data_IF_638530436645
#
_entry.id   IF_638530436645
#
_cell.length_a   1.000
_cell.length_b   1.000
_cell.length_c   1.000
_cell.angle_alpha   90.00
_cell.angle_beta   90.00
_cell.angle_gamma   90.00
#
_symmetry.space_group_name_H-M   'P 1'
#
loop_
_entity.id
_entity.type
_entity.pdbx_description
1 polymer ?
#
# COMPACT_ATOMS: atom_id res chain seq x y z
N UNK A 1 83.46 -59.25 27.80
CA UNK A 1 84.16 -57.60 27.60
C UNK A 1 82.33 -57.07 27.56
N UNK A 2 82.32 -56.28 28.97
CA UNK A 2 80.77 -55.72 28.63
C UNK A 2 80.58 -54.26 28.61
N UNK A 3 82.13 -53.11 28.59
CA UNK A 3 82.28 -52.39 28.47
C UNK A 3 83.46 -51.90 27.37
N UNK A 4 83.27 -50.59 26.37
CA UNK A 4 84.19 -50.90 25.52
C UNK A 4 85.95 -50.03 25.89
N UNK A 5 87.00 -50.43 26.04
CA UNK A 5 88.19 -50.01 26.22
C UNK A 5 89.51 -50.93 25.90
N UNK A 6 90.72 -50.39 25.94
CA UNK A 6 91.82 -50.94 26.07
C UNK A 6 92.01 -51.55 26.62
N UNK A 7 92.29 -53.20 26.77
CA UNK A 7 92.97 -53.99 27.52
C UNK A 7 93.84 -55.09 27.46
N UNK A 8 94.54 -55.93 27.83
CA UNK A 8 95.41 -56.83 27.43
C UNK A 8 95.35 -58.28 27.96
N UNK A 9 94.44 -59.66 27.25
CA UNK A 9 94.08 -60.50 27.61
C UNK A 9 96.07 -61.59 27.58
N UNK A 10 96.23 -61.74 28.64
CA UNK A 10 97.19 -61.89 28.99
C UNK A 10 97.20 -63.60 29.20
N UNK A 11 97.62 -64.73 28.28
CA UNK A 11 97.50 -65.89 28.51
C UNK A 11 99.56 -66.39 28.88
N UNK A 12 99.16 -66.67 30.22
CA UNK A 12 100.69 -67.47 30.76
C UNK A 12 100.58 -69.03 30.46
N UNK A 13 101.63 -69.49 30.10
CA UNK A 13 102.07 -70.52 29.82
C UNK A 13 102.95 -71.09 30.95
N UNK A 14 103.15 -71.91 31.40
CA UNK A 14 104.32 -72.63 32.41
C UNK A 14 105.84 -72.85 31.35
N UNK A 15 106.62 -72.43 32.31
CA UNK A 15 108.10 -71.77 32.21
C UNK A 15 108.70 -72.76 31.32
N UNK A 16 109.07 -73.00 30.13
CA UNK A 16 110.23 -74.02 29.04
C UNK A 16 109.42 -75.03 28.58
N UNK A 17 107.75 -74.31 28.04
CA UNK A 17 106.91 -75.14 27.16
C UNK A 17 106.23 -73.65 26.95
N UNK A 18 106.72 -73.35 25.60
CA UNK A 18 106.03 -72.34 24.77
C UNK A 18 104.61 -72.77 24.59
N UNK A 19 103.31 -72.24 24.87
CA UNK A 19 102.31 -73.02 24.21
C UNK A 19 101.83 -72.67 22.75
N UNK A 20 101.76 -74.06 22.27
CA UNK A 20 101.96 -73.34 20.47
C UNK A 20 99.99 -73.35 20.47
N UNK A 21 99.58 -72.21 19.97
CA UNK A 21 97.70 -71.97 20.40
C UNK A 21 97.35 -71.79 19.06
N UNK A 22 97.27 -73.17 18.37
CA UNK A 22 97.19 -73.57 16.93
C UNK A 22 95.94 -72.65 16.16
N UNK A 23 94.53 -72.58 17.39
CA UNK A 23 93.99 -71.48 16.84
C UNK A 23 93.24 -70.64 17.86
N UNK A 24 92.83 -69.09 17.86
CA UNK A 24 92.65 -68.61 18.70
C UNK A 24 91.02 -68.34 18.16
N UNK A 25 89.83 -68.36 18.80
CA UNK A 25 88.60 -68.23 18.25
C UNK A 25 87.83 -67.04 18.92
N UNK A 26 87.29 -65.99 18.71
CA UNK A 26 86.20 -65.30 19.64
C UNK A 26 84.98 -64.92 18.79
N UNK A 27 84.03 -65.73 19.22
CA UNK A 27 82.56 -65.33 18.69
C UNK A 27 81.80 -64.20 20.10
N UNK A 28 81.43 -63.50 18.99
CA UNK A 28 80.58 -61.92 19.46
C UNK A 28 79.45 -62.69 20.00
N UNK A 29 79.33 -62.29 21.14
CA UNK A 29 77.38 -62.40 20.90
C UNK A 29 76.58 -61.24 21.08
N UNK A 30 75.74 -61.02 20.46
CA UNK A 30 75.24 -59.43 20.24
C UNK A 30 74.00 -59.70 21.35
N UNK A 31 74.08 -58.03 21.90
CA UNK A 31 73.22 -58.26 23.39
C UNK A 31 71.80 -57.90 22.61
N UNK A 32 70.96 -58.20 23.17
CA UNK A 32 69.66 -57.35 22.96
C UNK A 32 69.56 -55.72 23.15
N UNK A 33 68.80 -55.08 22.37
CA UNK A 33 68.75 -53.60 22.01
C UNK A 33 67.67 -53.37 23.14
N UNK A 34 67.72 -52.14 24.36
CA UNK A 34 66.77 -52.08 24.64
C UNK A 34 65.82 -51.74 24.15
N UNK A 35 64.48 -51.74 24.11
CA UNK A 35 63.04 -51.90 24.04
C UNK A 35 63.17 -50.03 24.20
N UNK A 36 62.88 -48.98 23.31
CA UNK A 36 62.62 -47.47 23.55
C UNK A 36 61.27 -47.25 24.55
N UNK A 37 61.83 -46.64 25.69
CA UNK A 37 60.83 -45.79 26.84
C UNK A 37 59.86 -45.14 26.14
N UNK A 38 58.54 -45.44 25.90
CA UNK A 38 57.56 -44.69 25.57
C UNK A 38 56.97 -43.59 27.23
N UNK A 39 56.58 -42.21 26.77
CA UNK A 39 55.79 -41.73 28.18
C UNK A 39 54.48 -41.54 27.38
N UNK A 40 53.71 -40.99 28.23
CA UNK A 40 52.69 -40.86 28.50
C UNK A 40 51.95 -39.39 28.34
N UNK A 41 51.13 -38.44 27.60
CA UNK A 41 50.67 -37.56 27.65
C UNK A 41 49.46 -37.52 28.03
N UNK A 42 49.06 -36.76 28.96
CA UNK A 42 47.84 -36.14 29.84
C UNK A 42 47.36 -35.18 29.53
N UNK A 43 45.79 -34.56 28.59
CA UNK A 43 45.22 -33.77 28.50
C UNK A 43 44.32 -33.43 29.05
N UNK A 44 44.19 -32.47 30.05
CA UNK A 44 43.11 -31.80 30.93
C UNK A 44 42.49 -30.36 30.48
N UNK A 45 41.55 -30.34 30.55
CA UNK A 45 40.42 -29.25 30.53
C UNK A 45 39.85 -28.57 31.92
N UNK A 46 40.20 -27.03 31.40
CA UNK A 46 39.73 -26.09 32.76
C UNK A 46 38.59 -24.68 31.74
N UNK A 47 37.60 -24.63 32.45
CA UNK A 47 36.47 -24.05 31.86
C UNK A 47 35.52 -25.22 30.28
N UNK A 48 34.99 -24.46 29.50
CA UNK A 48 34.14 -24.98 29.00
C UNK A 48 34.73 -25.31 27.53
N UNK A 49 34.93 -26.35 26.91
CA UNK A 49 36.08 -26.93 26.08
C UNK A 49 36.27 -28.14 25.64
N UNK A 50 37.20 -28.24 24.66
CA UNK A 50 37.45 -29.86 24.57
C UNK A 50 39.08 -29.41 23.87
N UNK A 51 39.93 -30.70 24.68
CA UNK A 51 41.37 -30.36 23.96
C UNK A 51 41.81 -32.11 23.94
N UNK A 52 42.62 -32.65 23.39
CA UNK A 52 43.33 -33.39 22.97
C UNK A 52 45.38 -33.42 22.74
N UNK A 53 45.80 -34.45 22.36
CA UNK A 53 46.96 -34.46 22.25
C UNK A 53 47.09 -35.61 20.85
N UNK A 54 48.17 -35.41 20.13
CA UNK A 54 48.77 -36.64 19.21
C UNK A 54 50.21 -36.64 19.10
N UNK A 55 50.52 -37.91 19.15
CA UNK A 55 50.45 -39.23 19.65
C UNK A 55 50.22 -38.38 21.48
N UNK A 56 49.33 -39.70 21.57
CA UNK A 56 49.31 -39.69 23.18
C UNK A 56 49.97 -40.60 24.07
N UNK A 57 51.09 -41.20 23.49
CA UNK A 57 52.47 -42.08 23.69
C UNK A 57 53.55 -41.47 22.73
N UNK A 58 54.49 -41.15 23.43
CA UNK A 58 55.77 -40.94 22.74
C UNK A 58 57.17 -41.07 23.24
N UNK A 59 58.04 -41.61 22.29
CA UNK A 59 59.44 -41.54 22.75
C UNK A 59 59.68 -40.07 23.50
N UNK A 60 61.30 -40.14 23.87
CA UNK A 60 61.87 -38.20 24.19
C UNK A 60 62.30 -38.44 22.80
N UNK A 61 62.04 -37.13 22.85
CA UNK A 61 62.69 -35.92 21.67
C UNK A 61 61.54 -36.55 20.37
N UNK A 62 60.19 -36.73 20.22
CA UNK A 62 59.20 -36.80 19.43
C UNK A 62 58.68 -36.04 20.05
N UNK A 63 58.01 -34.75 18.90
CA UNK A 63 56.73 -33.65 18.87
C UNK A 63 55.69 -34.20 18.97
N UNK A 64 54.87 -33.77 19.99
CA UNK A 64 53.44 -33.98 20.42
C UNK A 64 53.00 -32.53 20.09
N UNK A 65 51.71 -32.32 19.19
CA UNK A 65 50.97 -31.46 18.71
C UNK A 65 49.55 -31.43 19.68
N UNK A 66 48.97 -30.59 19.86
CA UNK A 66 48.07 -30.20 20.73
C UNK A 66 47.08 -29.89 19.70
N UNK A 67 45.82 -29.94 20.40
CA UNK A 67 44.45 -29.44 19.39
C UNK A 67 43.38 -28.88 20.53
N UNK A 68 42.70 -27.82 20.39
CA UNK A 68 41.68 -27.44 21.11
C UNK A 68 40.79 -26.68 20.71
N UNK A 69 39.23 -27.19 20.93
CA UNK A 69 38.17 -25.86 20.67
C UNK A 69 37.29 -25.38 22.10
N UNK A 70 36.99 -24.56 21.78
CA UNK A 70 36.15 -23.60 23.08
C UNK A 70 34.84 -24.18 22.91
N UNK A 71 33.61 -23.88 23.83
CA UNK A 71 32.49 -24.02 23.50
C UNK A 71 31.77 -22.72 23.45
N UNK A 72 30.38 -22.30 23.06
CA UNK A 72 30.02 -21.22 22.39
C UNK A 72 30.07 -20.28 23.73
N UNK A 73 30.31 -19.18 23.20
CA UNK A 73 30.68 -18.16 24.90
C UNK A 73 31.67 -18.48 25.77
N UNK A 74 32.91 -19.15 24.79
CA UNK A 74 34.27 -19.05 25.62
C UNK A 74 35.20 -18.83 24.44
N UNK A 75 36.48 -18.22 25.05
CA UNK A 75 37.72 -18.88 24.26
C UNK A 75 38.91 -19.28 25.24
N UNK A 76 39.51 -19.73 24.22
CA UNK A 76 41.13 -20.57 24.34
C UNK A 76 42.11 -19.64 24.96
N UNK A 77 42.54 -19.52 26.25
CA UNK A 77 43.62 -18.65 27.02
C UNK A 77 44.82 -19.32 26.57
N UNK A 78 45.26 -20.29 27.20
CA UNK A 78 46.49 -20.70 27.08
C UNK A 78 46.82 -22.16 27.64
N UNK A 79 47.87 -22.99 27.44
CA UNK A 79 48.37 -24.27 27.87
C UNK A 79 49.17 -24.35 29.02
N UNK A 80 48.73 -24.72 30.07
CA UNK A 80 49.76 -24.75 31.25
C UNK A 80 49.88 -26.43 31.47
N UNK A 81 51.26 -25.94 31.93
CA UNK A 81 51.73 -27.82 32.09
C UNK A 81 53.06 -26.93 33.37
N UNK A 82 53.74 -28.32 33.93
CA UNK A 82 55.18 -28.06 35.37
C UNK A 82 56.07 -28.58 34.46
N UNK A 83 55.84 -29.48 33.28
CA UNK A 83 57.05 -30.23 32.92
C UNK A 83 57.21 -30.07 31.36
N UNK A 84 56.97 -29.04 30.79
CA UNK A 84 57.20 -28.59 29.46
C UNK A 84 56.73 -27.53 28.95
N UNK A 85 57.64 -26.72 27.85
CA UNK A 85 56.41 -25.38 27.29
C UNK A 85 55.93 -26.02 26.22
N UNK A 86 54.89 -25.49 26.23
CA UNK A 86 53.84 -25.77 24.72
C UNK A 86 53.94 -24.40 24.17
N UNK A 87 54.77 -24.19 22.85
CA UNK A 87 54.72 -23.33 21.78
C UNK A 87 53.60 -23.95 20.31
N UNK A 88 53.05 -22.40 19.58
CA UNK A 88 52.63 -23.25 18.48
C UNK A 88 51.48 -24.02 18.75
N UNK A 89 50.97 -24.58 20.07
CA UNK A 89 49.91 -25.95 20.15
C UNK A 89 51.25 -27.16 20.02
N UNK A 90 52.23 -26.95 20.09
CA UNK A 90 53.48 -27.89 20.13
C UNK A 90 54.28 -28.28 21.18
N UNK A 91 54.65 -29.23 21.70
CA UNK A 91 55.81 -29.70 22.27
C UNK A 91 56.81 -30.51 22.14
N UNK A 92 58.14 -30.95 22.29
CA UNK A 92 59.67 -31.96 22.39
C UNK A 92 59.12 -32.84 23.38
N UNK A 93 58.55 -34.43 23.67
CA UNK A 93 58.80 -35.29 24.39
C UNK A 93 60.29 -35.10 25.43
N UNK A 94 59.72 -35.05 26.68
CA UNK A 94 60.87 -34.99 27.64
C UNK A 94 61.17 -36.81 28.03
N UNK A 95 62.08 -37.21 28.73
CA UNK A 95 62.57 -38.22 29.45
C UNK A 95 61.02 -38.24 30.21
N UNK A 96 60.02 -38.28 30.12
CA UNK A 96 59.04 -38.27 31.43
C UNK A 96 57.59 -38.11 30.86
N UNK A 97 56.82 -38.55 31.28
CA UNK A 97 55.22 -38.65 31.69
C UNK A 97 54.73 -36.90 31.55
N UNK A 98 54.01 -36.97 30.29
CA UNK A 98 53.73 -35.55 30.55
C UNK A 98 51.87 -35.08 31.25
N UNK A 99 51.57 -33.68 31.69
CA UNK A 99 50.44 -33.67 31.67
C UNK A 99 50.22 -32.07 31.31
N UNK A 100 49.41 -31.56 30.55
CA UNK A 100 48.99 -30.52 30.14
C UNK A 100 47.66 -30.19 30.28
N UNK A 101 47.13 -28.93 30.19
CA UNK A 101 46.00 -28.15 30.76
C UNK A 101 45.66 -27.24 29.58
N UNK A 102 43.99 -27.37 28.77
CA UNK A 102 43.78 -26.67 28.14
C UNK A 102 43.16 -25.64 28.96
N UNK A 103 43.37 -24.04 28.94
CA UNK A 103 42.65 -23.42 29.57
C UNK A 103 41.75 -22.53 28.88
N UNK A 104 40.50 -22.54 29.25
CA UNK A 104 39.38 -21.66 28.57
C UNK A 104 38.85 -20.40 29.62
N UNK A 105 38.45 -19.38 29.21
CA UNK A 105 37.95 -18.44 30.10
C UNK A 105 36.26 -18.36 29.20
N UNK A 106 35.14 -17.76 30.17
CA UNK A 106 34.39 -17.36 29.23
C UNK A 106 34.06 -16.09 29.13
N UNK A 107 33.54 -15.94 27.55
CA UNK A 107 33.48 -14.64 27.12
C UNK A 107 32.38 -13.62 27.95
N UNK A 108 33.33 -12.24 28.46
CA UNK A 108 32.23 -11.29 29.12
C UNK A 108 31.41 -11.10 27.93
N UNK A 109 29.65 -10.94 28.33
CA UNK A 109 28.72 -10.41 28.04
C UNK A 109 29.46 -8.82 28.35
N UNK A 110 29.52 -8.35 27.22
CA UNK A 110 29.71 -6.87 27.83
C UNK A 110 28.46 -6.19 28.28
N UNK A 111 29.57 -5.79 29.25
CA UNK A 111 28.35 -4.81 30.37
C UNK A 111 27.84 -3.95 29.60
N UNK A 112 26.53 -3.35 29.85
CA UNK A 112 25.73 -2.10 29.07
C UNK A 112 26.73 -1.00 29.17
N UNK A 113 27.48 -0.13 28.63
CA UNK A 113 28.50 1.01 29.08
C UNK A 113 28.07 1.93 28.56
N UNK A 114 27.45 2.93 29.49
CA UNK A 114 26.41 4.10 29.74
C UNK A 114 25.59 4.41 28.42
N UNK A 115 24.99 3.81 27.89
CA UNK A 115 23.77 3.51 26.74
C UNK A 115 23.17 5.25 26.99
N UNK A 116 23.68 6.16 25.85
CA UNK A 116 22.88 7.63 25.75
C UNK A 116 21.38 7.60 25.18
N UNK A 117 20.58 7.43 26.28
CA UNK A 117 19.20 7.70 25.87
C UNK A 117 18.63 8.81 25.66
N UNK A 118 19.26 9.97 26.19
CA UNK A 118 19.10 11.23 26.59
C UNK A 118 18.22 12.12 25.25
N UNK A 119 18.76 12.01 24.14
CA UNK A 119 18.21 12.37 22.93
C UNK A 119 16.62 11.35 22.70
N UNK A 120 17.03 10.52 22.30
CA UNK A 120 15.61 10.02 22.65
C UNK A 120 14.52 9.77 23.69
N UNK A 121 15.00 10.01 24.61
CA UNK A 121 14.27 11.14 25.61
C UNK A 121 12.85 11.99 25.11
N UNK A 122 14.39 13.18 24.76
CA UNK A 122 13.75 14.76 24.20
C UNK A 122 12.96 14.44 22.99
N UNK A 123 12.84 13.61 22.19
CA UNK A 123 12.43 13.25 21.26
C UNK A 123 11.30 12.79 21.55
N UNK A 124 11.01 11.77 22.48
CA UNK A 124 9.83 11.21 22.99
C UNK A 124 9.24 12.38 23.52
N UNK A 125 9.63 12.76 24.58
CA UNK A 125 9.12 14.24 25.18
C UNK A 125 8.37 15.35 24.58
N UNK A 126 8.96 15.55 23.42
CA UNK A 126 8.29 16.65 21.92
C UNK A 126 7.39 15.85 21.49
N UNK A 127 7.45 14.40 20.97
CA UNK A 127 6.20 13.59 20.04
C UNK A 127 5.12 13.97 20.96
N UNK A 128 5.10 13.40 22.17
CA UNK A 128 3.81 13.60 23.28
C UNK A 128 3.25 14.27 23.40
N UNK A 129 3.90 15.74 22.96
CA UNK A 129 3.03 17.43 22.57
C UNK A 129 2.55 17.38 21.27
N UNK A 130 2.58 16.75 20.01
CA UNK A 130 2.25 16.54 19.17
C UNK A 130 0.52 16.37 18.54
N UNK A 131 -0.03 17.48 17.75
CA UNK A 131 -1.14 17.29 17.86
C UNK A 131 -1.53 16.42 16.47
N UNK A 132 -1.94 15.21 16.50
CA UNK A 132 -2.28 14.74 15.30
C UNK A 132 -3.68 14.84 14.68
N UNK A 133 -4.13 15.64 15.20
CA UNK A 133 -5.76 16.08 14.38
C UNK A 133 -5.87 16.35 12.91
N UNK A 134 -6.13 15.54 11.85
CA UNK A 134 -5.76 16.04 10.55
C UNK A 134 -4.86 15.88 10.09
N UNK A 135 -3.92 14.62 10.28
CA UNK A 135 -2.76 14.18 9.70
C UNK A 135 -3.58 13.06 9.05
N UNK A 136 -3.19 12.36 8.16
CA UNK A 136 -3.79 10.81 7.04
C UNK A 136 -3.41 9.87 8.76
N UNK A 137 -4.47 8.61 7.95
CA UNK A 137 -4.27 7.93 9.11
C UNK A 137 -3.34 6.68 9.25
N UNK A 138 -2.37 7.22 8.02
CA UNK A 138 -1.42 5.78 7.88
C UNK A 138 -0.20 6.83 8.62
N UNK A 139 -0.17 7.75 8.41
CA UNK A 139 0.94 8.87 8.60
C UNK A 139 0.88 8.68 10.08
N UNK A 140 -0.34 9.01 10.84
CA UNK A 140 -0.38 9.12 12.13
C UNK A 140 -0.42 7.54 12.58
N UNK A 141 -0.76 6.87 12.36
CA UNK A 141 -0.44 5.75 13.01
C UNK A 141 1.07 4.98 12.93
N UNK A 142 2.01 5.18 11.92
CA UNK A 142 3.19 5.30 11.25
C UNK A 142 3.75 6.37 12.91
N UNK A 143 3.54 7.47 13.29
CA UNK A 143 4.21 7.70 14.31
C UNK A 143 3.57 7.53 15.46
N UNK A 144 2.38 6.83 15.62
CA UNK A 144 1.91 6.32 17.09
C UNK A 144 2.37 4.99 17.24
N UNK A 145 2.71 4.60 16.00
CA UNK A 145 3.58 3.10 16.40
C UNK A 145 5.55 3.49 16.70
N UNK A 146 5.96 4.29 15.66
CA UNK A 146 7.14 4.91 16.38
C UNK A 146 7.44 5.53 17.71
N UNK A 147 6.47 5.88 18.58
CA UNK A 147 6.52 6.46 19.76
C UNK A 147 6.45 5.56 20.62
N UNK A 148 5.78 4.20 20.33
CA UNK A 148 5.23 3.34 21.28
C UNK A 148 6.60 2.09 21.07
N UNK A 149 6.80 1.82 20.38
CA UNK A 149 8.57 1.40 20.26
C UNK A 149 9.64 2.07 20.74
N UNK A 150 9.90 3.81 20.18
CA UNK A 150 10.88 4.65 21.29
C UNK A 150 10.46 4.65 22.82
N UNK A 151 9.27 4.62 23.47
CA UNK A 151 9.04 4.15 24.72
C UNK A 151 9.73 3.03 24.99
N UNK A 152 9.17 2.04 24.39
CA UNK A 152 9.56 0.38 24.62
C UNK A 152 11.56 0.43 24.79
N UNK A 153 11.87 0.78 23.97
CA UNK A 153 13.43 1.21 23.86
C UNK A 153 13.77 1.73 25.09
N UNK A 154 12.93 2.96 25.30
CA UNK A 154 13.44 3.88 26.53
C UNK A 154 13.46 2.73 27.92
N UNK A 155 12.58 1.99 28.24
CA UNK A 155 12.02 1.24 29.14
C UNK A 155 12.82 0.11 29.19
N UNK A 156 13.41 -0.63 28.24
CA UNK A 156 14.50 -1.54 28.29
C UNK A 156 16.00 -1.29 28.88
N UNK A 157 16.52 -2.15 30.12
CA UNK A 157 17.73 -2.06 30.77
C UNK A 157 18.68 -2.52 30.04
N UNK A 158 18.21 -3.03 29.18
CA UNK A 158 19.44 -3.61 28.44
C UNK A 158 19.75 -3.43 26.68
N UNK A 159 18.61 -2.72 26.34
CA UNK A 159 18.48 -1.70 25.08
C UNK A 159 20.58 -1.24 24.79
N UNK A 160 20.54 -1.83 23.33
CA UNK A 160 21.82 -1.03 22.68
C UNK A 160 22.22 -0.05 22.58
N UNK A 161 22.89 0.78 21.61
CA UNK A 161 23.28 2.11 21.63
C UNK A 161 22.57 2.06 20.13
N UNK A 162 22.55 0.91 19.45
CA UNK A 162 22.04 0.88 18.16
C UNK A 162 20.83 0.72 18.02
N UNK A 163 20.31 -0.16 18.63
CA UNK A 163 18.19 0.10 19.06
C UNK A 163 17.58 1.31 19.26
N UNK A 164 18.48 1.82 20.21
CA UNK A 164 18.36 3.61 20.59
C UNK A 164 18.48 4.26 19.63
N UNK A 165 19.26 4.26 19.05
CA UNK A 165 19.12 5.23 17.61
C UNK A 165 18.24 4.94 16.71
N UNK A 166 18.13 3.39 16.61
CA UNK A 166 17.00 3.00 15.20
C UNK A 166 15.59 3.87 15.86
N UNK A 167 15.49 3.50 16.75
CA UNK A 167 13.86 4.10 17.36
C UNK A 167 13.69 5.45 17.61
N UNK A 168 15.29 6.15 18.01
CA UNK A 168 15.29 7.57 17.44
C UNK A 168 14.98 8.07 15.85
N UNK A 169 15.79 7.23 15.25
CA UNK A 169 15.62 7.85 13.57
C UNK A 169 14.16 7.20 13.50
N UNK A 170 13.21 6.53 13.58
CA UNK A 170 11.96 5.59 13.28
C UNK A 170 11.08 7.22 13.98
N UNK A 171 10.96 7.84 15.25
CA UNK A 171 10.42 8.33 15.79
C UNK A 171 10.36 9.77 14.96
N UNK A 172 11.60 10.28 14.38
CA UNK A 172 12.14 11.14 13.86
C UNK A 172 11.52 11.50 12.03
N UNK A 173 11.34 10.03 11.81
CA UNK A 173 10.59 10.01 10.20
C UNK A 173 9.18 9.98 10.81
N UNK A 174 8.49 9.31 11.73
CA UNK A 174 7.56 9.50 12.34
C UNK A 174 6.79 10.89 11.83
N UNK A 175 7.74 11.50 13.26
CA UNK A 175 7.89 13.28 13.05
C UNK A 175 6.93 13.59 11.83
N UNK A 176 8.33 13.47 11.07
CA UNK A 176 8.16 14.03 9.50
C UNK A 176 7.11 13.85 8.94
N UNK A 177 6.54 12.07 8.81
CA UNK A 177 4.95 11.76 8.51
C UNK A 177 3.75 12.47 9.14
N UNK A 178 3.78 13.35 9.68
CA UNK A 178 2.59 14.01 10.22
C UNK A 178 2.48 15.68 9.31
N UNK A 179 3.45 15.62 9.13
CA UNK A 179 3.38 16.74 7.18
C UNK A 179 2.09 16.62 6.48
N UNK A 180 1.80 15.07 6.39
CA UNK A 180 0.87 14.73 5.63
C UNK A 180 -0.53 14.67 6.40
N UNK A 181 -1.25 15.51 5.28
CA UNK A 181 -2.58 15.93 6.06
C UNK A 181 -3.82 15.68 5.22
N UNK A 182 -5.01 15.18 5.54
CA UNK A 182 -6.28 14.79 5.13
C UNK A 182 -6.94 16.16 4.18
N UNK A 183 -7.32 15.92 2.97
CA UNK A 183 -7.79 17.38 2.72
C UNK A 183 -9.09 18.11 3.23
N UNK A 184 -10.06 19.03 2.67
CA UNK A 184 -11.18 19.58 3.22
C UNK A 184 -12.20 19.20 2.72
N UNK A 185 -12.98 18.11 3.33
CA UNK A 185 -13.90 17.36 2.92
C UNK A 185 -15.22 18.00 3.30
N UNK A 186 -15.68 19.30 4.14
CA UNK A 186 -16.45 19.59 4.12
C UNK A 186 -17.55 20.72 3.12
N UNK A 187 -16.61 20.10 1.83
CA UNK A 187 -17.64 20.51 0.71
C UNK A 187 -17.97 19.22 0.05
N UNK A 188 -17.39 17.82 0.15
CA UNK A 188 -17.71 16.87 -0.50
C UNK A 188 -19.38 15.92 0.17
N UNK A 189 -19.20 16.45 2.04
CA UNK A 189 -20.16 16.39 2.47
C UNK A 189 -21.23 16.77 2.32
N UNK A 190 -21.76 18.25 2.19
CA UNK A 190 -22.78 18.72 1.77
C UNK A 190 -23.17 18.37 0.35
N UNK A 191 -22.53 17.76 -0.75
CA UNK A 191 -22.73 17.34 -1.88
C UNK A 191 -22.96 16.37 -1.95
N UNK A 192 -22.46 15.15 -1.33
CA UNK A 192 -23.03 13.73 -0.32
C UNK A 192 -24.60 14.04 0.52
N UNK A 193 -24.53 15.18 1.17
CA UNK A 193 -26.20 14.92 2.21
C UNK A 193 -27.16 15.15 1.15
N UNK A 194 -26.70 16.51 -0.03
CA UNK A 194 -27.62 16.88 -1.34
C UNK A 194 -27.90 15.93 -2.05
N UNK A 195 -27.35 14.68 -2.55
CA UNK A 195 -27.43 13.75 -3.53
C UNK A 195 -28.39 12.72 -2.87
N UNK A 196 -27.57 12.61 -1.33
CA UNK A 196 -28.76 11.48 -0.95
C UNK A 196 -30.53 12.37 -0.60
N UNK A 197 -30.37 13.43 -0.27
CA UNK A 197 -31.66 14.35 -0.19
C UNK A 197 -32.54 14.12 -1.56
N UNK A 198 -31.94 13.87 -3.05
CA UNK A 198 -32.54 13.71 -3.90
C UNK A 198 -33.12 11.91 -4.35
N UNK A 199 -32.76 10.95 -3.89
CA UNK A 199 -33.29 9.59 -3.64
C UNK A 199 -34.38 9.27 -3.44
N UNK A 200 -35.09 9.91 -2.61
CA UNK A 200 -36.48 9.47 -2.52
C UNK A 200 -37.56 9.77 -3.80
N UNK A 201 -36.41 10.55 -5.27
CA UNK A 201 -37.22 11.22 -6.13
C UNK A 201 -36.38 10.62 -7.32
N UNK A 202 -35.91 9.75 -7.10
CA UNK A 202 -35.29 9.07 -8.17
C UNK A 202 -36.17 8.91 -9.43
N UNK A 203 -37.53 8.58 -9.31
CA UNK A 203 -38.75 8.22 -10.28
C UNK A 203 -38.76 9.01 -10.96
N UNK A 204 -38.34 10.37 -10.92
CA UNK A 204 -39.35 11.77 -11.79
C UNK A 204 -37.96 12.32 -12.30
N UNK A 205 -36.58 11.80 -12.05
CA UNK A 205 -35.49 12.21 -12.46
C UNK A 205 -34.97 11.36 -14.15
N UNK A 206 -34.51 11.83 -15.35
CA UNK A 206 -34.47 11.29 -15.94
C UNK A 206 -33.25 9.93 -16.16
N UNK A 207 -33.67 9.00 -16.47
CA UNK A 207 -32.69 7.48 -15.68
C UNK A 207 -31.12 7.44 -16.14
N UNK A 208 -31.07 7.96 -17.23
CA UNK A 208 -29.34 7.94 -17.58
C UNK A 208 -28.25 8.86 -17.19
N UNK A 209 -29.15 10.60 -16.44
CA UNK A 209 -28.09 11.20 -15.94
C UNK A 209 -28.55 10.87 -14.34
N UNK A 210 -29.63 10.27 -13.98
CA UNK A 210 -29.94 9.60 -12.57
C UNK A 210 -28.74 8.45 -12.46
N UNK A 211 -28.30 7.97 -12.81
CA UNK A 211 -27.10 6.93 -12.83
C UNK A 211 -25.91 7.42 -12.83
N UNK A 212 -25.73 8.34 -13.03
CA UNK A 212 -24.57 9.52 -13.34
C UNK A 212 -24.25 9.69 -11.74
N UNK A 213 -25.70 10.21 -11.57
CA UNK A 213 -25.62 11.08 -9.85
C UNK A 213 -25.45 9.86 -8.85
N UNK A 214 -25.81 8.18 -8.54
CA UNK A 214 -25.60 7.39 -8.09
C UNK A 214 -24.04 7.13 -8.45
N UNK A 215 -23.96 6.96 -9.50
CA UNK A 215 -22.50 6.40 -9.59
C UNK A 215 -21.06 7.69 -9.20
N UNK A 216 -21.32 8.60 -9.17
CA UNK A 216 -20.63 9.80 -8.55
C UNK A 216 -20.82 10.01 -7.18
N UNK A 217 -21.42 9.88 -6.80
CA UNK A 217 -22.27 9.40 -5.33
C UNK A 217 -21.51 8.20 -4.05
N UNK A 218 -21.59 6.65 -5.02
CA UNK A 218 -20.68 6.15 -4.95
C UNK A 218 -19.19 6.19 -4.44
N UNK A 219 -18.75 7.13 -5.55
CA UNK A 219 -17.30 7.46 -5.18
C UNK A 219 -16.76 8.47 -4.40
N UNK A 220 -18.19 9.53 -4.13
CA UNK A 220 -17.87 10.44 -2.82
C UNK A 220 -17.81 10.28 -1.79
N UNK A 221 -18.79 8.96 -2.01
CA UNK A 221 -18.92 8.35 -0.50
C UNK A 221 -17.18 7.54 0.04
N UNK A 222 -16.87 6.45 -0.69
CA UNK A 222 -15.39 5.74 -0.76
C UNK A 222 -14.25 7.30 -0.02
N UNK A 223 -14.55 7.88 -0.88
CA UNK A 223 -13.15 9.29 -0.77
C UNK A 223 -13.64 10.01 0.32
N UNK A 224 -14.78 9.97 0.57
CA UNK A 224 -15.09 10.92 2.33
C UNK A 224 -14.97 9.82 3.65
N UNK A 225 -14.85 8.50 3.18
CA UNK A 225 -14.74 7.85 3.92
C UNK A 225 -12.86 7.38 4.75
N UNK A 226 -12.06 7.47 3.45
CA UNK A 226 -10.91 7.73 3.05
C UNK A 226 -10.27 8.36 4.18
N UNK A 227 -9.59 8.37 5.33
CA UNK A 227 -8.87 8.71 6.22
C UNK A 227 -7.13 8.77 5.73
N UNK A 228 -6.56 8.93 4.32
CA UNK A 228 -5.19 8.75 3.84
C UNK A 228 -5.93 10.04 2.56
N UNK A 229 -6.80 9.90 1.87
CA UNK A 229 -7.65 11.03 0.82
C UNK A 229 -6.76 12.37 1.27
N UNK A 230 -6.18 13.51 0.50
CA UNK A 230 -5.86 14.52 0.29
C UNK A 230 -6.18 15.40 -0.36
N UNK A 231 -6.23 16.49 -0.20
CA UNK A 231 -6.79 17.61 -0.97
C UNK A 231 -6.98 17.57 -2.68
N UNK A 232 -6.04 16.71 -3.24
CA UNK A 232 -6.07 16.30 -5.18
C UNK A 232 -6.98 15.47 -5.22
N UNK A 233 -7.73 14.43 -3.99
CA UNK A 233 -8.26 13.36 -4.58
C UNK A 233 -9.69 13.69 -4.51
N UNK A 234 -9.92 14.76 -3.30
CA UNK A 234 -11.32 15.20 -2.37
C UNK A 234 -11.49 15.81 -3.53
N UNK A 235 -10.56 16.76 -4.49
CA UNK A 235 -11.56 17.92 -4.68
C UNK A 235 -12.11 17.83 -6.30
N UNK A 236 -11.59 16.86 -7.01
CA UNK A 236 -11.90 15.95 -8.40
C UNK A 236 -13.56 15.57 -7.73
N UNK A 237 -13.32 14.44 -7.34
CA UNK A 237 -14.68 13.81 -7.12
C UNK A 237 -15.59 14.64 -6.20
N UNK A 238 -15.49 15.64 -5.34
CA UNK A 238 -16.35 16.80 -4.68
C UNK A 238 -17.22 17.47 -6.26
N UNK A 239 -16.00 17.34 -7.39
CA UNK A 239 -16.80 18.65 -8.90
C UNK A 239 -17.32 17.94 -9.69
N UNK A 240 -17.00 16.21 -9.70
CA UNK A 240 -17.62 15.09 -10.31
C UNK A 240 -19.02 15.11 -9.58
N UNK A 241 -19.40 14.95 -8.47
CA UNK A 241 -20.79 15.11 -7.82
C UNK A 241 -21.38 16.16 -8.08
N UNK A 242 -20.73 17.06 -7.88
CA UNK A 242 -21.61 18.69 -8.18
C UNK A 242 -22.03 18.52 -9.47
N UNK A 243 -21.11 17.83 -10.48
CA UNK A 243 -21.58 18.15 -11.87
C UNK A 243 -22.93 16.91 -11.84
N UNK A 244 -23.10 15.85 -11.35
CA UNK A 244 -23.91 15.21 -11.75
C UNK A 244 -25.03 15.49 -11.13
N UNK A 245 -24.87 16.53 -9.98
CA UNK A 245 -26.06 16.92 -9.46
C UNK A 245 -26.51 17.92 -10.25
N UNK A 246 -26.16 18.93 -11.09
CA UNK A 246 -26.47 19.85 -12.16
C UNK A 246 -26.72 19.12 -13.16
N UNK A 247 -26.61 18.00 -13.45
CA UNK A 247 -27.28 17.57 -14.46
C UNK A 247 -28.21 16.61 -14.82
N UNK A 248 -28.92 16.59 -13.74
CA UNK A 248 -30.62 15.69 -13.10
C UNK A 248 -31.68 17.00 -13.84
N UNK A 249 -32.25 16.01 -14.46
CA UNK A 249 -33.55 16.78 -15.16
C UNK A 249 -34.47 16.08 -14.70
N UNK A 250 -35.94 16.88 -14.63
CA UNK A 250 -37.16 16.22 -14.84
C UNK A 250 -37.19 15.38 -16.34
N UNK A 251 -38.13 14.26 -15.98
CA UNK A 251 -39.06 13.26 -16.86
C UNK A 251 -39.98 14.21 -17.68
N UNK A 252 -39.96 14.54 -18.70
CA UNK A 252 -41.25 15.02 -19.46
C UNK A 252 -42.87 14.77 -19.19
N UNK A 253 -43.61 15.22 -18.84
CA UNK A 253 -45.47 14.65 -17.97
C UNK A 253 -45.50 14.21 -19.70
N UNK A 254 -46.35 13.26 -19.60
CA UNK A 254 -46.95 12.02 -20.71
C UNK A 254 -48.50 11.79 -20.38
N UNK A 255 -48.53 12.26 -18.86
CA UNK A 255 -50.13 11.83 -18.24
C UNK A 255 -51.51 12.33 -19.70
N UNK A 256 -51.05 13.45 -20.21
CA UNK A 256 -51.77 13.50 -21.42
C UNK A 256 -52.00 12.99 -22.51
N UNK A 257 -50.51 12.78 -23.17
CA UNK A 257 -50.30 11.66 -24.00
C UNK A 257 -50.58 9.76 -24.15
N UNK A 258 -50.74 9.61 -22.51
CA UNK A 258 -51.26 8.50 -22.25
C UNK A 258 -52.44 8.26 -22.38
N UNK A 259 -53.42 9.31 -21.87
CA UNK A 259 -54.83 9.79 -21.46
C UNK A 259 -55.44 9.78 -23.08
N UNK A 260 -54.65 10.67 -23.87
CA UNK A 260 -55.29 10.20 -25.26
C UNK A 260 -54.84 9.12 -26.28
N UNK A 261 -53.90 8.57 -26.34
CA UNK A 261 -53.62 6.66 -26.44
C UNK A 261 -54.29 6.22 -25.89
N UNK A 262 -55.05 6.02 -25.07
CA UNK A 262 -56.16 5.07 -24.36
C UNK A 262 -57.22 5.75 -25.14
N UNK A 263 -57.72 6.35 -25.50
CA UNK A 263 -58.86 7.18 -25.95
C UNK A 263 -58.87 6.87 -27.57
N UNK A 264 -57.65 6.60 -27.89
CA UNK A 264 -57.30 6.45 -29.38
C UNK A 264 -57.57 4.90 -30.21
N UNK A 265 -56.78 4.12 -28.89
CA UNK A 265 -57.22 2.68 -28.87
C UNK A 265 -57.93 2.16 -28.84
N UNK A 266 -59.58 2.93 -28.42
CA UNK A 266 -60.49 3.16 -28.18
C UNK A 266 -61.33 2.50 -29.60
N UNK A 267 -61.18 3.66 -30.25
CA UNK A 267 -61.82 3.69 -31.67
C UNK A 267 -62.32 2.54 -32.52
N UNK A 268 -63.55 2.33 -32.53
CA UNK A 268 -64.00 1.47 -33.77
C UNK A 268 -63.64 2.61 -35.17
N UNK A 269 -63.01 1.69 -35.68
CA UNK A 269 -62.39 2.52 -37.25
C UNK A 269 -63.27 1.62 -38.46
N UNK A 270 -64.48 0.93 -37.83
CA UNK A 270 -65.36 0.61 -38.81
C UNK A 270 -66.22 1.71 -39.61
N UNK A 271 -66.34 1.53 -40.88
CA UNK A 271 -67.11 2.89 -41.54
C UNK A 271 -66.15 3.85 -41.89
N UNK A 272 -65.22 4.27 -41.47
CA UNK A 272 -64.06 5.35 -42.03
C UNK A 272 -63.10 4.61 -43.77
N UNK A 273 -63.23 6.26 -43.77
CA UNK A 273 -62.06 5.82 -44.83
C UNK A 273 -60.77 5.41 -45.01
N UNK A 274 -59.98 5.01 -46.00
CA UNK A 274 -58.74 3.83 -45.65
C UNK A 274 -57.62 4.92 -45.72
N UNK A 275 -58.27 6.67 -46.16
CA UNK A 275 -57.00 7.15 -46.27
C UNK A 275 -56.90 7.97 -44.49
N UNK A 276 -58.03 8.56 -43.83
CA UNK A 276 -57.84 9.04 -42.82
C UNK A 276 -57.55 8.25 -41.72
N UNK A 277 -58.00 6.89 -41.88
CA UNK A 277 -57.70 5.99 -41.16
C UNK A 277 -55.92 5.10 -41.15
N UNK A 278 -55.23 5.91 -42.54
CA UNK A 278 -54.02 5.60 -42.42
C UNK A 278 -53.60 6.82 -41.66
N UNK A 279 -53.69 7.88 -41.69
CA UNK A 279 -52.72 8.91 -41.06
C UNK A 279 -53.73 8.92 -40.13
N UNK A 280 -54.98 8.36 -39.47
CA UNK A 280 -54.88 8.24 -37.82
C UNK A 280 -53.75 7.42 -37.29
N UNK A 281 -53.65 5.43 -37.76
CA UNK A 281 -52.27 4.92 -37.72
C UNK A 281 -50.98 5.62 -37.19
N UNK A 282 -51.00 6.51 -38.32
CA UNK A 282 -49.21 6.90 -38.40
C UNK A 282 -49.05 7.99 -37.40
N UNK A 283 -50.19 8.70 -36.80
CA UNK A 283 -50.15 9.59 -35.55
C UNK A 283 -50.52 8.73 -34.75
N UNK A 284 -50.98 7.68 -34.26
CA UNK A 284 -50.92 6.37 -32.81
C UNK A 284 -49.40 6.04 -32.91
N UNK A 285 -49.04 5.29 -33.76
CA UNK A 285 -47.85 4.76 -33.64
C UNK A 285 -47.00 5.68 -33.43
N UNK A 286 -46.67 7.25 -34.03
CA UNK A 286 -45.98 7.88 -33.32
C UNK A 286 -46.14 9.08 -32.02
N UNK A 287 -47.27 8.71 -31.39
CA UNK A 287 -47.33 8.29 -30.30
C UNK A 287 -47.06 7.93 -29.08
N UNK A 288 -47.45 6.57 -29.46
CA UNK A 288 -46.51 5.45 -28.93
C UNK A 288 -45.10 5.32 -28.81
N UNK A 289 -44.83 5.86 -29.69
CA UNK A 289 -43.10 5.94 -30.14
C UNK A 289 -42.88 6.95 -28.84
N UNK A 290 -43.10 8.56 -28.57
CA UNK A 290 -42.61 9.05 -27.76
C UNK A 290 -43.70 9.08 -26.38
N UNK A 291 -44.63 8.07 -26.24
CA UNK A 291 -44.80 7.68 -24.76
C UNK A 291 -43.53 6.60 -24.14
N UNK A 292 -43.16 5.74 -25.44
CA UNK A 292 -41.95 4.73 -24.63
C UNK A 292 -40.59 5.50 -24.36
N UNK A 293 -40.32 6.61 -25.25
CA UNK A 293 -38.87 6.72 -25.12
C UNK A 293 -38.65 7.70 -23.40
N UNK A 294 -38.15 6.49 -23.10
CA UNK A 294 -37.64 7.08 -21.77
C UNK A 294 -36.41 8.01 -20.97
N UNK A 295 -36.28 8.94 -22.62
CA UNK A 295 -35.19 10.02 -22.26
C UNK A 295 -35.53 11.06 -22.11
N UNK A 296 -37.17 11.25 -22.32
CA UNK A 296 -37.54 12.60 -23.06
C UNK A 296 -37.34 13.84 -21.47
N UNK A 297 -37.02 15.16 -21.33
CA UNK A 297 -36.29 14.98 -20.06
C UNK A 297 -37.87 16.80 -20.39
N UNK A 298 -37.79 17.13 -19.13
CA UNK A 298 -38.69 18.52 -18.97
C UNK A 298 -38.23 19.45 -19.94
N UNK A 299 -37.06 19.88 -20.52
CA UNK A 299 -36.51 20.52 -21.58
C UNK A 299 -37.20 20.00 -23.14
N UNK A 300 -37.38 18.81 -23.24
CA UNK A 300 -38.32 17.91 -23.92
C UNK A 300 -39.50 18.27 -24.58
N UNK A 301 -40.61 18.71 -23.55
CA UNK A 301 -41.55 18.69 -23.40
C UNK A 301 -42.74 19.03 -24.61
N UNK A 302 -41.86 20.08 -25.43
CA UNK A 302 -42.63 20.31 -26.62
C UNK A 302 -42.91 19.50 -27.93
N UNK A 303 -42.05 17.98 -27.59
CA UNK A 303 -42.24 16.64 -28.46
C UNK A 303 -43.57 15.90 -28.03
N UNK A 304 -43.77 15.90 -26.87
CA UNK A 304 -44.66 14.93 -25.95
C UNK A 304 -46.09 16.00 -26.69
N UNK A 305 -46.32 17.59 -26.53
CA UNK A 305 -47.01 17.93 -26.97
C UNK A 305 -47.40 17.72 -28.38
N UNK A 306 -46.58 18.15 -29.09
CA UNK A 306 -46.98 18.07 -30.61
C UNK A 306 -47.82 16.75 -31.05
N UNK A 307 -47.00 15.50 -30.22
CA UNK A 307 -47.68 14.12 -30.22
C UNK A 307 -49.05 14.01 -29.61
N UNK A 308 -49.36 14.69 -28.54
CA UNK A 308 -50.55 15.31 -28.79
C UNK A 308 -51.58 15.56 -29.76
N UNK A 309 -50.69 16.95 -30.47
CA UNK A 309 -51.36 17.63 -31.37
C UNK A 309 -51.45 16.56 -32.00
N UNK A 310 -50.96 16.10 -32.77
CA UNK A 310 -50.75 15.07 -34.08
C UNK A 310 -51.57 14.18 -34.00
N UNK A 311 -51.99 13.58 -32.76
CA UNK A 311 -52.84 12.33 -32.41
C UNK A 311 -54.48 12.97 -32.60
N UNK A 312 -54.18 14.00 -31.42
CA UNK A 312 -55.74 14.84 -31.50
C UNK A 312 -56.53 15.39 -32.99
N UNK A 313 -55.72 15.75 -33.77
CA UNK A 313 -55.59 15.78 -35.00
C UNK A 313 -56.34 15.18 -36.12
N UNK A 314 -55.60 14.05 -35.83
CA UNK A 314 -55.69 12.79 -36.59
C UNK A 314 -56.97 11.97 -36.58
N UNK A 315 -57.41 12.18 -34.78
CA UNK A 315 -58.72 11.66 -34.50
C UNK A 315 -59.90 12.30 -35.29
N UNK A 316 -59.71 13.38 -34.88
CA UNK A 316 -60.83 14.25 -35.35
C UNK A 316 -60.72 14.49 -36.72
N UNK A 317 -59.65 14.10 -37.12
CA UNK A 317 -59.78 14.03 -39.20
C UNK A 317 -59.72 12.81 -39.81
N UNK A 318 -60.87 11.48 -39.29
CA UNK A 318 -61.17 10.58 -39.65
C UNK A 318 -62.77 11.16 -40.08
N UNK A 319 -62.75 10.47 -41.57
CA UNK A 319 -63.67 10.31 -42.66
C UNK A 319 -64.72 9.57 -42.49
N UNK A 320 -65.77 9.39 -42.34
CA UNK A 320 -66.90 8.22 -43.06
C UNK A 320 -66.92 7.77 -44.25
N UNK A 321 -66.94 6.65 -44.67
CA UNK A 321 -66.93 6.11 -46.39
C UNK A 321 -68.15 5.66 -46.39
N UNK A 322 -68.79 6.75 -47.06
CA UNK A 322 -69.94 7.02 -47.88
C UNK A 322 -70.51 8.16 -47.66
N UNK A 323 -70.91 9.19 -48.93
CA UNK A 323 -71.40 8.40 -50.40
C UNK A 323 -70.77 9.69 -51.06
N UNK A 324 -70.91 9.68 -52.84
CA UNK A 324 -70.03 10.24 -53.64
C UNK A 324 -70.31 11.38 -53.54
N UNK A 325 -69.05 12.23 -54.29
CA UNK A 325 -68.82 13.84 -54.66
C UNK A 325 -69.78 13.99 -55.67
N UNK A 326 -70.95 15.08 -55.10
CA UNK A 326 -71.85 15.61 -56.00
C UNK A 326 -71.53 16.61 -56.76
N UNK A 327 -70.61 16.64 -58.12
CA UNK A 327 -70.17 17.42 -58.89
C UNK A 327 -71.15 18.83 -59.11
N UNK A 328 -70.62 19.91 -58.07
CA UNK A 328 -71.12 21.16 -58.52
C UNK A 328 -69.64 22.34 -58.76
N UNK A 329 -68.88 21.99 -60.23
CA UNK A 329 -68.43 22.68 -60.58
C UNK A 329 -68.85 24.23 -60.94
N UNK A 330 -68.10 25.46 -60.46
CA UNK A 330 -68.18 26.72 -60.77
C UNK A 330 -66.72 26.95 -62.05
N UNK A 331 -66.99 27.73 -62.87
CA UNK A 331 -65.49 27.61 -63.87
C UNK A 331 -65.08 28.93 -63.70
N UNK A 332 -64.20 29.04 -63.68
CA UNK A 332 -63.23 30.01 -63.54
C UNK A 332 -63.12 31.88 -63.93
N UNK A 333 -63.02 32.49 -63.30
CA UNK A 333 -62.69 34.08 -63.27
C UNK A 333 -61.56 34.71 -63.16
N UNK A 334 -60.54 35.29 -63.54
CA UNK A 334 -59.34 36.29 -64.04
C UNK A 334 -59.02 36.69 -62.82
N UNK A 335 -57.39 36.78 -63.52
CA UNK A 335 -56.30 37.67 -62.63
C UNK A 335 -55.82 38.96 -63.79
N UNK A 336 -56.27 40.30 -63.40
CA UNK A 336 -54.59 41.04 -63.39
C UNK A 336 -54.12 41.66 -61.46
N UNK A 337 -53.10 41.62 -61.50
CA UNK A 337 -51.76 42.65 -61.33
C UNK A 337 -52.66 43.85 -60.62
N UNK A 338 -51.45 44.14 -59.67
CA UNK A 338 -49.96 44.35 -59.58
C UNK A 338 -49.59 45.79 -58.55
N UNK A 339 -48.31 45.52 -57.43
CA UNK A 339 -47.67 46.99 -56.43
C UNK A 339 -48.74 47.30 -56.11
N UNK A 340 -48.74 47.68 -54.06
CA UNK A 340 -47.21 48.35 -53.94
C UNK A 340 -46.90 47.95 -52.61
N UNK A 341 -45.56 48.61 -52.60
CA UNK A 341 -45.10 48.64 -51.19
C UNK A 341 -43.76 50.23 -50.95
N UNK A 342 -43.88 50.80 -49.61
CA UNK A 342 -43.79 50.22 -48.21
C UNK A 342 -44.21 51.61 -47.48
N UNK A 343 -44.24 51.69 -45.81
CA UNK A 343 -43.56 51.84 -45.18
C UNK A 343 -43.79 51.46 -43.54
N UNK A 344 -43.07 51.42 -42.88
CA UNK A 344 -42.70 50.94 -41.60
C UNK A 344 -43.88 51.76 -40.55
N UNK A 345 -43.91 51.77 -39.40
CA UNK A 345 -43.50 51.27 -38.37
C UNK A 345 -44.65 50.79 -37.01
N UNK A 346 -44.64 50.31 -35.80
CA UNK A 346 -43.50 50.67 -34.69
C UNK A 346 -43.16 48.92 -34.12
N UNK A 347 -43.02 49.23 -32.53
CA UNK A 347 -42.93 48.22 -32.00
C UNK A 347 -43.77 48.69 -30.55
N UNK A 348 -44.84 47.55 -29.71
CA UNK A 348 -44.85 47.47 -28.84
C UNK A 348 -45.09 45.49 -28.33
N UNK A 349 -44.40 45.24 -26.88
CA UNK A 349 -43.55 45.37 -26.19
C UNK A 349 -43.46 44.18 -26.07
N UNK A 350 -41.98 43.56 -25.19
CA UNK A 350 -41.66 42.15 -24.34
C UNK A 350 -42.20 42.57 -22.63
N UNK A 351 -43.15 41.55 -22.43
CA UNK A 351 -43.07 41.21 -21.22
C UNK A 351 -42.75 39.86 -20.80
N UNK A 352 -41.98 40.12 -19.82
CA UNK A 352 -41.51 38.43 -19.58
C UNK A 352 -41.93 37.40 -19.03
N UNK A 353 -41.89 35.96 -19.47
CA UNK A 353 -42.18 34.72 -18.88
C UNK A 353 -42.16 34.73 -17.18
N UNK A 354 -43.43 34.77 -16.04
CA UNK A 354 -42.86 35.17 -15.11
C UNK A 354 -42.74 33.76 -14.37
N UNK A 355 -41.56 33.19 -14.22
CA UNK A 355 -40.99 32.08 -13.60
C UNK A 355 -41.72 31.99 -12.44
N UNK A 356 -41.75 31.21 -11.78
CA UNK A 356 -42.15 30.91 -10.53
C UNK A 356 -41.04 30.48 -9.35
N UNK A 357 -41.98 31.23 -8.60
CA UNK A 357 -40.63 31.26 -7.14
C UNK A 357 -39.58 30.18 -7.03
N UNK A 358 -38.23 30.96 -6.86
CA UNK A 358 -36.98 30.32 -6.81
C UNK A 358 -36.61 30.95 -5.53
N UNK A 359 -37.09 31.75 -4.50
CA UNK A 359 -36.20 32.56 -3.14
C UNK A 359 -35.93 31.51 -2.18
N UNK A 360 -35.50 30.38 -2.65
CA UNK A 360 -35.13 29.16 -1.79
C UNK A 360 -33.85 28.61 -2.21
N UNK A 361 -33.73 28.27 -3.97
CA UNK A 361 -32.53 28.07 -4.06
C UNK A 361 -31.13 29.28 -4.39
N UNK A 362 -31.19 30.49 -4.76
CA UNK A 362 -30.29 31.39 -4.82
C UNK A 362 -29.48 31.33 -3.74
N UNK A 363 -30.28 31.23 -2.28
CA UNK A 363 -29.18 31.10 -0.79
C UNK A 363 -28.27 29.90 -0.95
N UNK A 364 -28.33 28.90 -1.85
CA UNK A 364 -27.45 27.94 -1.56
C UNK A 364 -26.38 28.12 -2.29
N UNK A 365 -26.79 28.57 -3.61
CA UNK A 365 -25.97 28.58 -4.70
C UNK A 365 -24.78 29.77 -4.26
N UNK A 366 -24.96 30.73 -3.42
CA UNK A 366 -24.31 31.97 -3.48
C UNK A 366 -23.30 31.67 -2.10
N UNK A 367 -23.62 30.79 -0.87
CA UNK A 367 -22.76 30.72 -0.08
C UNK A 367 -21.85 29.26 -0.54
N UNK A 368 -21.89 28.83 -1.80
CA UNK A 368 -20.80 28.25 -2.21
C UNK A 368 -19.84 28.54 -3.50
N UNK A 369 -20.77 29.49 -4.21
CA UNK A 369 -19.60 30.60 -5.16
C UNK A 369 -18.10 31.27 -4.96
N UNK A 370 -18.91 31.38 -3.34
CA UNK A 370 -18.00 32.73 -2.53
C UNK A 370 -16.58 32.01 -1.97
N UNK A 371 -16.02 30.68 -1.84
CA UNK A 371 -14.93 30.53 -1.05
C UNK A 371 -13.55 30.04 -1.87
N UNK A 372 -14.19 30.36 -3.31
CA UNK A 372 -12.66 29.74 -3.81
C UNK A 372 -11.58 31.46 -4.31
N UNK A 373 -12.43 32.48 -3.94
CA UNK A 373 -11.29 33.80 -4.23
C UNK A 373 -10.86 33.93 -3.29
N UNK A 374 -11.04 33.99 -2.02
CA UNK A 374 -10.98 34.72 -0.13
C UNK A 374 -9.47 34.34 0.00
N UNK A 375 -9.04 33.01 -0.51
CA UNK A 375 -7.19 32.58 0.19
C UNK A 375 -6.10 33.33 -0.49
N UNK A 376 -6.02 34.16 -1.30
CA UNK A 376 -4.61 34.58 -2.19
C UNK A 376 -3.71 36.00 -1.81
N UNK A 377 -4.93 36.73 -0.69
CA UNK A 377 -4.64 38.06 -0.28
C UNK A 377 -3.80 38.06 1.07
N UNK A 378 -3.68 37.00 1.87
CA UNK A 378 -3.36 37.03 3.53
C UNK A 378 -1.82 37.13 3.95
N UNK A 379 -0.61 36.71 3.34
CA UNK A 379 0.89 36.34 3.67
C UNK A 379 1.83 37.20 2.87
N UNK A 380 1.86 38.33 2.96
CA UNK A 380 3.21 39.50 2.84
C UNK A 380 3.24 40.65 3.35
N UNK A 381 2.72 40.57 4.87
CA UNK A 381 3.00 41.47 5.20
C UNK A 381 3.92 41.78 6.52
N UNK A 382 4.69 40.73 6.69
CA UNK A 382 5.28 40.90 7.81
C UNK A 382 6.26 40.01 8.25
N UNK A 383 7.73 41.21 7.28
CA UNK A 383 8.85 40.87 7.32
C UNK A 383 9.78 42.26 7.81
N UNK A 384 9.60 43.46 9.01
CA UNK A 384 10.32 44.01 9.27
C UNK A 384 10.39 44.56 10.68
N UNK A 385 11.64 44.43 11.24
CA UNK A 385 11.63 44.38 12.61
C UNK A 385 11.13 43.51 13.48
N UNK A 386 12.16 43.14 14.80
CA UNK A 386 13.20 43.29 15.36
C UNK A 386 14.20 42.23 14.81
#
# INVERSE_FOLDING_TARGET
>A
ITEAGAGTLVFTGPDKKSPQLDKLVIELKEAAEPQPEEYTVTVNTQGEGTATAEPTTATAGTTVTLTQTAAEGWHFVEWQSETVTVTDNTFVMPEGNVTVTAVFEKDETPEPGDVNKTLLEKTVAYAEGLDTTGVTDTAKKAFEDALDNAKTVLADANATQEEVNAAWDQLLEGIWGLGLTQGDKALLEKLIAKAESMLPNADKYVETTWQQLVDALATAKDVYADGDAMDEDIKPVAQALLDAILAQRFKADKSILEDLIGKAEGIDLTGYTAESVATFRTALATAQNVMADATLSEDDQAKVDDAVAALQSAMDGLTAGGAPETTDKPEASEKPETTDKPQATEKPAEKPAQTGDSAQLMLYVAALGAAVVALSTATVVRKRRS
#
